data_IF_880120361364
#
_entry.id   IF_880120361364
#
_cell.length_a   1.000
_cell.length_b   1.000
_cell.length_c   1.000
_cell.angle_alpha   90.00
_cell.angle_beta   90.00
_cell.angle_gamma   90.00
#
_symmetry.space_group_name_H-M   'P 1'
#
loop_
_entity.id
_entity.type
_entity.pdbx_description
1 polymer ?
#
# COMPACT_ATOMS: atom_id res chain seq x y z
N UNK A 1 -14.29 -4.48 5.62
CA UNK A 1 -12.56 -4.96 5.42
C UNK A 1 -12.24 -6.02 6.40
N UNK A 2 -12.59 -5.82 7.71
CA UNK A 2 -12.00 -6.70 8.81
C UNK A 2 -12.60 -7.96 8.96
N UNK A 3 -14.06 -8.08 8.87
CA UNK A 3 -14.53 -9.30 8.96
C UNK A 3 -15.13 -9.96 7.87
N UNK A 4 -14.95 -9.77 6.76
CA UNK A 4 -14.40 -10.01 5.14
C UNK A 4 -13.98 -11.78 5.31
N UNK A 5 -13.89 -12.23 5.03
CA UNK A 5 -13.09 -13.40 4.46
C UNK A 5 -12.10 -13.18 3.06
N UNK A 6 -11.22 -12.94 3.25
CA UNK A 6 -10.71 -12.40 1.89
C UNK A 6 -9.56 -13.57 1.37
N UNK A 7 -9.48 -13.71 -0.25
CA UNK A 7 -8.15 -14.59 -0.41
C UNK A 7 -7.45 -13.56 -0.63
N UNK A 8 -6.22 -14.36 -0.87
CA UNK A 8 -5.01 -13.74 -1.29
C UNK A 8 -4.72 -12.72 -1.50
N UNK A 9 -4.87 -12.45 -2.69
CA UNK A 9 -5.37 -11.30 -4.01
C UNK A 9 -5.95 -10.22 -3.35
N UNK A 10 -7.13 -10.28 -3.11
CA UNK A 10 -8.03 -9.31 -2.03
C UNK A 10 -7.00 -8.97 -0.98
N UNK A 11 -6.59 -9.76 -0.17
CA UNK A 11 -5.69 -9.30 1.14
C UNK A 11 -4.35 -8.16 0.62
N UNK A 12 -4.10 -8.25 -0.16
CA UNK A 12 -2.76 -7.55 -0.90
C UNK A 12 -3.21 -6.49 -1.62
N UNK A 13 -3.88 -6.65 -2.06
CA UNK A 13 -5.05 -5.35 -3.17
C UNK A 13 -5.57 -4.00 -2.29
N UNK A 14 -6.48 -4.95 -1.23
CA UNK A 14 -6.86 -3.61 0.02
C UNK A 14 -6.12 -3.16 0.88
N UNK A 15 -5.01 -4.11 1.24
CA UNK A 15 -3.93 -3.23 2.44
C UNK A 15 -2.91 -2.53 1.29
N UNK A 16 -2.67 -2.66 -0.39
CA UNK A 16 -2.13 -1.63 -0.97
C UNK A 16 -2.80 -0.36 -1.15
N UNK A 17 -4.20 -0.79 -1.57
CA UNK A 17 -5.59 0.40 -2.10
C UNK A 17 -5.29 1.41 -0.62
N UNK A 18 -5.69 0.38 0.85
CA UNK A 18 -5.66 1.61 1.58
C UNK A 18 -4.13 2.68 2.15
N UNK A 19 -3.30 1.72 1.90
CA UNK A 19 -2.09 2.90 1.91
C UNK A 19 -2.38 4.35 1.08
N UNK A 20 -2.94 3.74 -0.93
CA UNK A 20 -2.44 4.96 -1.53
C UNK A 20 -3.79 5.94 -1.20
N UNK A 21 -5.22 5.37 -0.80
CA UNK A 21 -6.03 6.16 -0.41
C UNK A 21 -5.81 7.17 0.54
N UNK A 22 -5.33 6.75 1.62
CA UNK A 22 -4.60 7.53 2.82
C UNK A 22 -3.61 8.62 2.43
N UNK A 23 -2.75 8.47 1.72
CA UNK A 23 -1.91 9.16 1.27
C UNK A 23 -2.12 9.77 0.06
N UNK A 24 -3.39 9.72 -0.46
CA UNK A 24 -3.88 11.04 -1.48
C UNK A 24 -5.25 11.63 -0.67
N UNK A 25 -5.92 11.10 0.71
CA UNK A 25 -6.76 12.28 1.70
C UNK A 25 -5.70 12.83 1.84
N UNK A 26 -4.25 12.63 2.72
CA UNK A 26 -3.20 13.62 3.01
C UNK A 26 -3.47 14.01 4.62
N UNK A 27 -4.47 13.85 5.75
CA UNK A 27 -5.12 14.14 6.58
C UNK A 27 -4.34 15.07 7.64
N UNK A 28 -2.87 14.65 7.58
CA UNK A 28 -2.38 15.06 8.68
C UNK A 28 -1.16 15.78 8.28
N UNK A 29 -1.07 16.94 9.29
CA UNK A 29 0.31 18.21 8.68
C UNK A 29 1.21 17.82 8.09
N UNK A 30 2.04 16.42 8.90
CA UNK A 30 3.08 15.39 8.53
C UNK A 30 2.98 14.10 9.40
N UNK A 31 3.64 13.09 8.68
CA UNK A 31 3.71 11.53 9.06
C UNK A 31 2.46 11.11 7.76
N UNK A 32 1.72 11.24 6.82
CA UNK A 32 1.18 10.71 6.24
C UNK A 32 1.75 9.63 6.14
N UNK A 33 2.86 9.56 5.22
CA UNK A 33 3.88 8.47 4.50
C UNK A 33 4.07 6.78 5.70
N UNK A 34 4.30 7.64 6.73
CA UNK A 34 4.66 6.44 7.72
C UNK A 34 3.37 5.86 8.19
N UNK A 35 2.74 7.01 8.43
CA UNK A 35 0.96 6.13 9.21
C UNK A 35 0.33 5.51 7.99
N UNK A 36 0.52 5.78 6.58
CA UNK A 36 0.10 4.55 5.45
C UNK A 36 0.35 3.09 5.13
N UNK A 37 1.89 3.21 5.81
CA UNK A 37 2.49 1.99 5.43
C UNK A 37 2.44 1.04 6.96
N UNK A 38 1.92 1.98 7.98
CA UNK A 38 1.20 1.29 9.71
C UNK A 38 0.15 0.64 9.07
N UNK A 39 -1.07 1.15 8.48
CA UNK A 39 -2.14 1.13 8.38
C UNK A 39 -2.21 -0.11 7.23
N UNK A 40 -1.41 -0.30 5.76
CA UNK A 40 -1.53 -1.17 5.18
C UNK A 40 -0.59 -2.14 6.51
N UNK A 41 0.40 -2.35 6.67
CA UNK A 41 0.98 -3.44 7.68
C UNK A 41 0.24 -3.86 8.59
N UNK A 42 -0.95 -2.87 9.21
CA UNK A 42 -2.12 -3.21 10.27
C UNK A 42 -2.97 -4.37 9.14
N UNK A 43 -3.46 -4.00 8.39
CA UNK A 43 -4.70 -4.34 7.33
C UNK A 43 -3.80 -6.06 7.32
N UNK A 44 -2.74 -6.21 6.99
CA UNK A 44 -1.75 -7.63 6.90
C UNK A 44 -2.03 -8.28 7.90
N UNK A 45 -1.29 -7.97 9.12
CA UNK A 45 -1.80 -8.43 10.10
C UNK A 45 -2.79 -8.84 10.97
N UNK A 46 -3.86 -8.30 10.28
CA UNK A 46 -5.43 -8.57 10.92
C UNK A 46 -5.99 -10.06 9.81
N UNK A 47 -5.29 -9.82 8.75
CA UNK A 47 -5.68 -11.06 7.96
C UNK A 47 -4.91 -12.41 7.64
N UNK A 48 -3.50 -12.09 7.90
CA UNK A 48 -2.70 -13.18 7.88
C UNK A 48 -1.53 -13.36 8.94
N UNK A 49 -2.30 -12.45 9.90
CA UNK A 49 -1.34 -12.72 11.08
C UNK A 49 -0.11 -12.87 11.35
N UNK A 50 0.81 -13.66 11.49
CA UNK A 50 2.47 -13.58 11.94
C UNK A 50 3.23 -13.61 10.73
N UNK A 51 2.21 -14.07 9.32
CA UNK A 51 2.75 -14.26 8.44
C UNK A 51 3.43 -12.87 7.76
N UNK A 52 2.54 -11.97 8.05
CA UNK A 52 2.40 -10.52 8.13
C UNK A 52 3.95 -9.68 8.46
N UNK A 53 4.71 -10.53 9.33
CA UNK A 53 6.12 -10.36 9.59
C UNK A 53 7.05 -10.30 8.61
N UNK A 54 6.49 -11.25 7.73
CA UNK A 54 7.93 -11.53 6.90
C UNK A 54 7.70 -10.52 5.63
N UNK A 55 6.59 -9.78 5.14
CA UNK A 55 6.43 -9.12 4.55
C UNK A 55 6.98 -7.32 4.85
N UNK A 56 8.36 -7.40 4.33
CA UNK A 56 9.15 -5.94 4.45
C UNK A 56 8.73 -4.34 3.72
N UNK A 57 7.71 -4.49 4.38
CA UNK A 57 6.87 -3.16 3.35
C UNK A 57 7.77 -2.14 3.16
N UNK A 58 8.72 -1.49 4.51
CA UNK A 58 9.03 -0.87 4.80
C UNK A 58 10.41 -0.56 3.77
N UNK A 59 11.29 -1.82 3.67
CA UNK A 59 12.04 -1.88 2.98
C UNK A 59 11.90 -1.86 1.81
N UNK A 60 11.03 -2.47 1.44
CA UNK A 60 10.61 -2.50 0.05
C UNK A 60 10.27 -0.91 -0.94
N UNK A 61 9.30 -0.24 0.05
CA UNK A 61 8.95 1.05 -0.59
C UNK A 61 10.88 2.26 -0.46
N UNK A 62 11.35 1.91 0.46
CA UNK A 62 12.60 2.40 0.66
C UNK A 62 13.81 1.75 -0.63
N UNK A 63 13.43 0.53 -0.99
CA UNK A 63 14.77 0.52 -1.59
C UNK A 63 13.61 0.99 -3.69
N UNK A 64 12.56 0.54 -3.80
CA UNK A 64 11.79 1.73 -4.91
C UNK A 64 11.05 3.02 -4.89
N UNK A 65 11.86 3.51 -3.87
CA UNK A 65 11.48 4.93 -3.59
C UNK A 65 11.07 5.58 -4.88
N UNK A 66 11.55 5.57 -6.16
CA UNK A 66 11.48 6.77 -7.35
C UNK A 66 9.96 5.71 -7.66
N UNK A 67 9.76 4.73 -7.78
CA UNK A 67 8.64 3.79 -8.45
C UNK A 67 7.70 4.19 -7.29
N UNK A 68 7.86 4.14 -5.92
CA UNK A 68 6.96 4.59 -5.13
C UNK A 68 6.13 5.78 -5.43
N UNK A 69 6.78 7.32 -5.04
CA UNK A 69 6.27 8.02 -5.34
C UNK A 69 5.81 8.54 -6.79
N UNK A 70 6.57 7.60 -7.80
CA UNK A 70 5.97 8.01 -9.64
C UNK A 70 4.97 7.07 -9.55
N UNK A 71 4.46 5.95 -9.27
CA UNK A 71 3.64 5.59 -9.09
C UNK A 71 2.01 5.86 -8.13
N UNK A 72 2.33 6.88 -6.79
CA UNK A 72 1.33 7.42 -6.27
C UNK A 72 1.01 8.76 -7.10
N UNK A 73 2.25 9.78 -7.90
CA UNK A 73 2.04 10.21 -8.78
C UNK A 73 0.86 10.60 -10.36
N UNK A 74 1.29 9.27 -10.96
CA UNK A 74 0.41 8.44 -11.76
C UNK A 74 -1.27 8.68 -11.14
N UNK A 75 -1.70 8.62 -10.16
CA UNK A 75 -3.08 8.88 -9.93
C UNK A 75 -3.56 10.02 -10.24
N UNK A 76 -2.79 10.88 -10.05
CA UNK A 76 -3.29 12.18 -10.03
C UNK A 76 -2.79 13.24 -8.73
N UNK A 77 -2.62 14.05 -8.87
CA UNK A 77 -2.50 15.34 -7.75
C UNK A 77 -3.44 15.50 -7.00
N UNK A 78 -4.22 16.43 -7.88
CA UNK A 78 -5.40 16.70 -7.22
C UNK A 78 -6.64 15.80 -6.65
N UNK A 79 -7.41 16.10 -5.80
CA UNK A 79 -8.31 15.28 -5.44
C UNK A 79 -9.43 14.87 -6.45
N UNK A 80 -9.70 15.70 -7.39
CA UNK A 80 -10.80 16.11 -8.07
C UNK A 80 -9.97 15.22 -9.28
N UNK A 81 -9.49 15.20 -9.84
CA UNK A 81 -8.85 14.31 -10.84
C UNK A 81 -8.09 13.04 -10.54
N UNK A 82 -8.15 12.68 -9.45
CA UNK A 82 -7.60 10.87 -9.18
C UNK A 82 -8.42 10.17 -10.39
N UNK A 83 -7.43 9.62 -10.79
CA UNK A 83 -7.97 8.22 -11.71
C UNK A 83 -7.54 6.87 -11.10
N UNK A 84 -7.90 6.36 -10.43
CA UNK A 84 -7.81 4.90 -9.88
C UNK A 84 -7.30 3.92 -10.87
N UNK A 85 -7.52 4.22 -11.85
CA UNK A 85 -7.57 3.37 -13.03
C UNK A 85 -6.11 3.22 -13.17
N UNK A 86 -5.58 3.87 -12.61
CA UNK A 86 -3.81 3.78 -13.10
C UNK A 86 -2.86 3.44 -12.11
N UNK A 87 -3.87 3.08 -10.97
CA UNK A 87 -3.08 2.79 -9.62
C UNK A 87 -2.53 1.24 -9.50
N UNK A 88 -2.46 0.42 -10.54
CA UNK A 88 -2.47 -1.23 -10.78
C UNK A 88 -0.89 -1.15 -9.87
N UNK A 89 0.02 -0.17 -10.65
CA UNK A 89 1.59 -0.47 -10.66
C UNK A 89 1.94 0.31 -8.82
N UNK A 90 0.92 0.62 -8.26
CA UNK A 90 1.14 1.13 -6.98
C UNK A 90 0.41 0.01 -6.14
N UNK A 91 -0.64 -0.64 -6.53
CA UNK A 91 -0.90 -2.03 -5.75
C UNK A 91 -0.21 -3.03 -5.70
N UNK A 92 0.37 -3.55 -6.70
CA UNK A 92 1.59 -4.39 -6.94
C UNK A 92 2.93 -4.57 -6.21
N UNK A 93 3.13 -3.08 -5.46
CA UNK A 93 4.72 -3.35 -5.39
C UNK A 93 4.85 -4.13 -3.94
N UNK A 94 4.01 -3.67 -3.27
CA UNK A 94 3.68 -4.93 -2.11
C UNK A 94 3.48 -6.54 -2.38
N UNK A 95 2.84 -7.07 -3.29
CA UNK A 95 3.32 -8.34 -3.93
C UNK A 95 4.70 -8.89 -4.38
N UNK A 96 4.93 -7.99 -5.23
CA UNK A 96 6.23 -7.79 -6.27
C UNK A 96 7.45 -8.09 -4.95
N UNK A 97 7.38 -6.71 -3.96
CA UNK A 97 8.32 -6.74 -3.07
C UNK A 97 8.52 -7.97 -1.99
N UNK A 98 7.75 -9.00 -2.09
CA UNK A 98 7.80 -9.92 -1.62
C UNK A 98 8.86 -11.58 -2.92
N UNK A 99 8.52 -10.96 -3.63
CA UNK A 99 9.58 -12.01 -4.38
C UNK A 99 10.84 -11.78 -4.36
N UNK A 100 11.09 -10.23 -4.35
CA UNK A 100 12.38 -10.01 -4.17
C UNK A 100 13.14 -10.09 -2.74
N UNK A 101 12.74 -10.66 -2.14
CA UNK A 101 13.45 -11.09 -0.39
C UNK A 101 14.01 -12.72 -0.97
N UNK A 102 13.74 -13.60 -1.88
CA UNK A 102 14.72 -14.99 -2.10
C UNK A 102 15.53 -14.72 -2.44
#
# INVERSE_FOLDING_TARGET
LLSKELNPFEIFYYSSLLHLVFVKIHPFQDGNGRTARLIEKWLLIEKIGKKAASVQLEKNYYKNLNDYYSNIRKVGLEYEDLDYSKSLNFLLMTAKGIDEQK
#
